data_IF_960093434798
#
_entry.id   IF_960093434798
#
_cell.length_a   1.000
_cell.length_b   1.000
_cell.length_c   1.000
_cell.angle_alpha   90.00
_cell.angle_beta   90.00
_cell.angle_gamma   90.00
#
_symmetry.space_group_name_H-M   'P 1'
#
loop_
_entity.id
_entity.type
_entity.pdbx_description
1 polymer ?
#
# COMPACT_ATOMS: atom_id res chain seq x y z
N UNK A 1 4.77 5.47 -3.54
CA UNK A 1 3.28 5.18 -4.26
C UNK A 1 3.11 4.25 -5.15
N UNK A 2 3.49 4.52 -6.29
CA UNK A 2 3.31 3.40 -7.81
C UNK A 2 3.51 1.85 -6.95
N UNK A 3 4.16 1.23 -6.67
CA UNK A 3 4.36 0.00 -5.67
C UNK A 3 3.32 -0.01 -4.32
N UNK A 4 3.15 0.62 -3.78
CA UNK A 4 2.49 0.74 -2.82
C UNK A 4 0.72 1.17 -2.86
N UNK A 5 0.03 1.41 -4.02
CA UNK A 5 -0.99 1.63 -4.69
C UNK A 5 -1.31 0.13 -5.56
N UNK A 6 -0.25 -0.56 -6.08
CA UNK A 6 -0.05 -1.82 -6.74
C UNK A 6 -0.28 -2.98 -5.19
N UNK A 7 0.69 -2.39 -4.34
CA UNK A 7 0.06 -3.44 -2.95
C UNK A 7 -1.19 -3.49 -2.43
N UNK A 8 -1.85 -2.32 -2.18
CA UNK A 8 -3.31 -2.27 -2.16
C UNK A 8 -4.25 -2.81 -2.79
N UNK A 9 -3.71 -2.66 -4.43
CA UNK A 9 -4.57 -3.57 -5.62
C UNK A 9 -4.51 -5.08 -5.38
N UNK A 10 -3.18 -5.35 -5.20
CA UNK A 10 -2.48 -6.87 -4.82
C UNK A 10 -3.91 -7.54 -3.76
N UNK A 11 -3.82 -6.99 -2.50
CA UNK A 11 -4.61 -6.86 -1.16
C UNK A 11 -5.94 -7.09 -0.98
N UNK A 12 -6.34 -6.11 -2.04
CA UNK A 12 -7.96 -6.28 -2.03
C UNK A 12 -8.45 -6.99 -3.94
N UNK A 13 -7.84 -7.51 -4.54
CA UNK A 13 -7.86 -8.04 -5.53
C UNK A 13 -8.18 -7.35 -6.90
N UNK A 14 -8.02 -6.37 -6.92
CA UNK A 14 -7.81 -5.51 -8.24
C UNK A 14 -6.60 -6.09 -9.19
N UNK A 15 -5.54 -6.18 -8.43
CA UNK A 15 -4.48 -7.62 -8.61
C UNK A 15 -4.32 -8.68 -7.25
N UNK A 16 -3.59 -9.28 -7.21
CA UNK A 16 -3.17 -10.74 -8.41
C UNK A 16 -2.15 -10.22 -9.50
N UNK A 17 -1.27 -11.70 -9.33
CA UNK A 17 -0.02 -11.61 -10.22
C UNK A 17 0.23 -12.04 -11.39
N UNK A 18 0.73 -12.20 -12.25
CA UNK A 18 1.01 -12.56 -13.76
C UNK A 18 1.22 -14.36 -13.23
N UNK A 19 1.95 -14.39 -12.24
CA UNK A 19 2.83 -16.11 -11.55
C UNK A 19 1.00 -16.55 -10.72
N UNK A 20 0.06 -16.29 -10.68
CA UNK A 20 -1.07 -16.22 -9.86
C UNK A 20 -1.57 -17.00 -10.63
N UNK A 21 -2.18 -16.95 -12.17
CA UNK A 21 -3.58 -16.97 -12.93
C UNK A 21 -4.30 -18.12 -12.83
N UNK A 22 -3.28 -19.81 -12.82
CA UNK A 22 -4.20 -20.91 -12.35
C UNK A 22 -5.31 -21.01 -11.34
N UNK A 23 -5.07 -20.50 -10.12
CA UNK A 23 -5.80 -20.76 -9.20
C UNK A 23 -7.23 -19.56 -8.55
N UNK A 24 -7.11 -18.02 -8.95
CA UNK A 24 -7.62 -16.90 -9.14
C UNK A 24 -9.19 -17.09 -9.45
N UNK A 25 -8.79 -17.74 -10.66
CA UNK A 25 -10.16 -17.91 -11.40
C UNK A 25 -11.42 -18.82 -11.01
N UNK A 26 -11.17 -19.37 -9.42
CA UNK A 26 -12.47 -20.06 -9.42
C UNK A 26 -13.42 -19.65 -8.29
N UNK A 27 -12.84 -18.17 -7.94
CA UNK A 27 -13.05 -17.23 -6.31
C UNK A 27 -13.33 -15.72 -6.97
N UNK A 28 -12.98 -15.46 -8.21
CA UNK A 28 -13.51 -13.91 -8.56
C UNK A 28 -14.34 -13.39 -9.47
N UNK A 29 -15.00 -12.90 -9.44
CA UNK A 29 -15.77 -11.96 -10.70
C UNK A 29 -15.12 -10.80 -10.28
N UNK A 30 -14.07 -10.55 -11.51
CA UNK A 30 -13.20 -9.41 -11.60
C UNK A 30 -11.80 -9.15 -11.62
N UNK A 31 -11.25 -10.80 -10.32
CA UNK A 31 -9.79 -10.03 -10.11
C UNK A 31 -8.93 -10.94 -11.52
N UNK A 32 -8.50 -10.25 -12.56
CA UNK A 32 -7.74 -10.53 -13.53
C UNK A 32 -7.19 -9.61 -13.90
N UNK A 33 -5.27 -9.18 -14.57
CA UNK A 33 -4.19 -8.33 -14.61
C UNK A 33 -4.98 -7.66 -15.52
N UNK A 34 -3.83 -6.28 -15.28
CA UNK A 34 -3.24 -5.74 -16.76
C UNK A 34 -2.49 -6.44 -17.35
N UNK A 35 -2.68 -7.95 -17.46
CA UNK A 35 -1.23 -8.88 -18.17
C UNK A 35 -1.52 -8.59 -19.43
N UNK A 36 -1.13 -7.65 -20.23
CA UNK A 36 -0.61 -7.64 -22.17
C UNK A 36 -0.64 -6.26 -22.34
N UNK A 37 -1.28 -5.27 -21.79
CA UNK A 37 -0.88 -3.69 -22.06
C UNK A 37 0.63 -3.28 -21.78
N UNK A 38 1.26 -3.17 -22.55
CA UNK A 38 2.54 -2.00 -22.08
C UNK A 38 2.03 -0.90 -21.60
N UNK A 39 1.36 -0.19 -21.71
CA UNK A 39 1.08 0.83 -21.14
C UNK A 39 0.53 0.90 -19.31
N UNK A 40 0.89 -0.21 -19.17
CA UNK A 40 -0.07 -0.76 -17.47
C UNK A 40 0.91 -0.27 -16.58
N UNK A 41 0.92 0.23 -14.98
CA UNK A 41 1.18 0.73 -13.66
C UNK A 41 2.62 -0.91 -13.70
N UNK A 42 1.61 -1.71 -13.74
CA UNK A 42 2.70 -2.63 -13.85
C UNK A 42 3.81 -3.20 -15.10
N UNK A 43 3.62 -3.04 -16.41
CA UNK A 43 5.03 -2.81 -16.79
C UNK A 43 5.58 -1.55 -16.63
N UNK A 44 5.23 -0.45 -16.37
CA UNK A 44 6.24 0.83 -16.44
C UNK A 44 6.70 1.08 -15.09
N UNK A 45 6.61 0.04 -13.54
CA UNK A 45 6.78 -0.67 -12.66
C UNK A 45 8.24 -1.26 -12.91
N UNK A 46 7.94 -2.45 -13.54
CA UNK A 46 8.95 -3.71 -14.35
C UNK A 46 10.16 -2.85 -15.24
N UNK A 47 10.02 -1.90 -16.00
CA UNK A 47 10.66 -1.54 -16.71
C UNK A 47 11.60 -0.69 -15.79
N UNK A 48 11.01 0.80 -15.04
CA UNK A 48 11.78 1.11 -14.00
C UNK A 48 12.55 0.75 -12.87
N UNK A 49 12.23 -0.77 -12.93
CA UNK A 49 13.07 -1.52 -12.06
C UNK A 49 14.15 -2.29 -12.56
N UNK A 50 13.90 -2.14 -14.28
CA UNK A 50 15.43 -2.65 -15.08
C UNK A 50 16.78 -1.45 -15.24
N UNK A 51 15.77 -0.56 -15.57
CA UNK A 51 16.60 0.76 -15.72
C UNK A 51 16.87 1.31 -14.66
N UNK A 52 16.78 1.30 -13.05
CA UNK A 52 17.38 1.26 -12.40
C UNK A 52 18.84 0.41 -12.20
N UNK A 53 18.89 -0.80 -12.91
CA UNK A 53 20.06 -1.36 -12.68
C UNK A 53 20.84 -1.08 -14.25
N UNK A 54 20.62 0.00 -14.91
CA UNK A 54 20.93 0.34 -16.06
C UNK A 54 22.04 1.73 -16.15
N UNK A 55 22.92 2.33 -16.65
CA UNK A 55 23.13 3.40 -16.56
C UNK A 55 22.42 4.70 -17.20
N UNK A 56 21.58 4.09 -18.29
CA UNK A 56 20.48 4.76 -18.54
C UNK A 56 19.79 6.35 -17.76
N UNK A 57 19.89 7.45 -17.59
CA UNK A 57 19.27 8.41 -17.07
C UNK A 57 18.43 8.74 -17.58
N UNK A 58 18.31 9.36 -18.87
CA UNK A 58 17.30 9.45 -19.99
C UNK A 58 15.67 8.60 -19.89
N UNK A 59 16.12 7.63 -20.41
CA UNK A 59 14.79 6.60 -20.68
C UNK A 59 14.07 6.23 -19.15
N UNK A 60 15.07 6.23 -18.00
CA UNK A 60 14.91 6.21 -16.63
C UNK A 60 13.36 7.40 -16.44
N UNK A 61 13.83 8.72 -16.49
CA UNK A 61 13.00 9.77 -16.87
C UNK A 61 11.91 9.59 -17.30
N UNK A 62 12.00 9.03 -18.34
CA UNK A 62 11.24 9.40 -19.70
C UNK A 62 9.63 8.06 -19.22
N UNK A 63 10.71 6.74 -18.94
CA UNK A 63 9.29 5.74 -18.48
C UNK A 63 8.52 6.39 -16.59
N UNK A 64 9.38 6.74 -16.05
CA UNK A 64 8.67 7.30 -14.79
C UNK A 64 7.88 8.76 -14.52
N UNK A 65 8.38 9.45 -16.08
CA UNK A 65 6.81 10.38 -16.54
C UNK A 65 5.63 9.39 -16.97
N UNK A 66 5.75 8.25 -17.82
CA UNK A 66 4.71 7.68 -18.15
C UNK A 66 4.17 7.18 -17.07
N UNK A 67 5.35 6.31 -16.14
CA UNK A 67 4.79 5.89 -14.93
C UNK A 67 3.75 6.95 -14.18
N UNK A 68 4.32 8.35 -14.09
CA UNK A 68 3.36 8.98 -12.94
C UNK A 68 1.64 8.93 -13.76
N UNK A 69 1.65 9.54 -15.10
CA UNK A 69 0.29 9.65 -15.95
C UNK A 69 -0.23 8.60 -15.61
N UNK A 70 0.05 7.20 -16.12
CA UNK A 70 -0.80 5.78 -16.10
C UNK A 70 -0.97 5.70 -14.37
N UNK A 71 -0.18 6.42 -13.54
CA UNK A 71 -0.40 5.93 -11.96
C UNK A 71 -1.74 6.88 -11.33
N UNK A 72 -1.41 8.51 -11.97
CA UNK A 72 -2.73 9.67 -11.89
C UNK A 72 -3.55 9.03 -12.24
N UNK A 73 -3.96 8.84 -13.29
CA UNK A 73 -5.05 8.41 -14.26
C UNK A 73 -5.82 7.14 -13.39
N UNK A 74 -4.87 6.32 -13.02
CA UNK A 74 -5.97 5.12 -12.50
C UNK A 74 -5.96 5.88 -10.92
N UNK A 75 -5.42 6.13 -10.43
CA UNK A 75 -6.08 6.74 -8.96
C UNK A 75 -6.67 7.35 -8.74
N UNK A 76 -7.38 8.42 -10.03
CA UNK A 76 -8.68 9.08 -9.76
C UNK A 76 -9.89 8.07 -9.76
N UNK A 77 -9.81 7.36 -10.46
CA UNK A 77 -10.39 6.39 -10.80
C UNK A 77 -10.95 5.07 -9.50
N UNK A 78 -10.16 5.25 -9.15
CA UNK A 78 -9.99 4.33 -7.67
C UNK A 78 -10.33 5.02 -6.42
N UNK A 79 -9.93 6.27 -6.72
CA UNK A 79 -10.62 7.44 -5.68
C UNK A 79 -12.32 7.40 -6.07
N UNK A 80 -12.72 7.48 -6.97
CA UNK A 80 -14.15 7.44 -7.68
C UNK A 80 -14.73 5.45 -7.28
N UNK A 81 -14.09 5.01 -7.13
CA UNK A 81 -14.46 3.72 -7.14
C UNK A 81 -14.29 3.85 -5.60
N UNK A 82 -13.67 3.47 -5.27
CA UNK A 82 -13.59 3.69 -3.33
C UNK A 82 -14.62 4.77 -2.70
N UNK A 83 -14.78 6.13 -3.43
CA UNK A 83 -15.95 6.58 -3.04
C UNK A 83 -17.43 6.21 -2.88
N UNK A 84 -17.56 5.76 -4.06
CA UNK A 84 -18.92 4.58 -4.44
C UNK A 84 -18.80 3.79 -3.55
N UNK A 85 -18.15 2.89 -3.02
CA UNK A 85 -18.00 2.09 -1.92
C UNK A 85 -18.57 2.49 -0.52
N UNK A 86 -17.80 3.47 -0.67
CA UNK A 86 -18.04 4.35 0.97
C UNK A 86 -18.87 5.08 1.60
N UNK A 87 -19.73 5.22 -0.13
CA UNK A 87 -21.30 5.46 0.13
C UNK A 87 -22.06 4.08 0.68
N UNK A 88 -22.19 3.02 0.40
CA UNK A 88 -22.66 1.88 1.38
C UNK A 88 -22.36 1.23 2.57
N UNK A 89 -23.16 1.82 3.40
CA UNK A 89 -23.14 1.24 4.94
C UNK A 89 -23.45 -0.14 4.42
N UNK A 90 -22.55 -1.24 4.93
CA UNK A 90 -22.79 -2.51 5.30
C UNK A 90 -23.72 -2.49 6.88
N UNK A 91 -24.59 -3.42 7.13
CA UNK A 91 -25.10 -3.50 8.11
C UNK A 91 -23.71 -4.62 9.10
N UNK A 92 -22.75 -5.06 8.48
CA UNK A 92 -22.17 -6.10 8.95
C UNK A 92 -21.02 -5.34 9.84
N UNK A 93 -21.05 -5.82 11.83
CA UNK A 93 -19.88 -5.88 12.20
C UNK A 93 -19.00 -6.93 11.92
N UNK A 94 -17.54 -6.28 11.71
CA UNK A 94 -16.47 -6.62 11.74
C UNK A 94 -16.08 -8.30 12.76
N UNK A 95 -15.69 -9.24 12.74
CA UNK A 95 -15.41 -9.78 13.71
C UNK A 95 -14.24 -10.00 14.70
N UNK A 96 -14.83 -9.28 15.56
CA UNK A 96 -13.98 -9.20 16.99
C UNK A 96 -12.51 -10.02 17.53
N UNK A 97 -12.96 -11.16 16.89
CA UNK A 97 -12.14 -12.29 17.51
C UNK A 97 -10.82 -12.36 16.66
N UNK A 98 -10.83 -12.14 15.25
CA UNK A 98 -9.77 -12.63 14.50
C UNK A 98 -8.31 -11.50 15.18
N UNK A 99 -7.41 -11.69 15.74
CA UNK A 99 -6.25 -10.79 15.81
C UNK A 99 -5.28 -10.41 14.57
N UNK A 100 -5.60 -11.21 13.20
CA UNK A 100 -4.75 -11.47 12.41
C UNK A 100 -5.12 -10.00 11.57
N UNK A 101 -3.97 -9.43 10.81
CA UNK A 101 -4.41 -8.25 9.84
C UNK A 101 -5.34 -8.13 8.86
N UNK A 102 -6.27 -7.05 9.19
CA UNK A 102 -7.34 -6.81 8.74
C UNK A 102 -7.03 -5.62 7.61
N UNK A 103 -7.81 -5.60 6.47
CA UNK A 103 -8.27 -4.64 5.60
C UNK A 103 -8.99 -3.83 6.07
N UNK A 104 -8.33 -2.29 5.96
CA UNK A 104 -9.03 -0.91 5.95
C UNK A 104 -10.59 -0.87 5.29
N UNK A 105 -11.34 0.07 6.06
CA UNK A 105 -12.87 0.19 5.23
C UNK A 105 -12.60 1.37 4.09
N UNK A 106 -13.55 1.21 3.48
CA UNK A 106 -13.51 2.00 1.92
C UNK A 106 -13.35 3.47 2.63
N UNK A 107 -13.76 4.07 3.74
CA UNK A 107 -13.54 5.05 4.22
C UNK A 107 -12.04 5.30 4.38
N UNK A 108 -11.61 4.67 5.07
CA UNK A 108 -9.99 4.54 5.03
C UNK A 108 -9.04 4.86 3.96
N UNK A 109 -9.92 3.67 3.10
CA UNK A 109 -8.65 3.54 1.96
C UNK A 109 -8.78 4.99 1.10
N UNK A 110 -10.38 5.47 0.98
CA UNK A 110 -10.37 6.80 0.47
C UNK A 110 -9.37 8.03 0.77
N UNK A 111 -9.49 8.18 1.96
CA UNK A 111 -8.58 9.17 2.77
C UNK A 111 -6.68 8.80 2.49
N UNK A 112 -6.60 7.77 2.52
CA UNK A 112 -5.37 7.15 1.95
C UNK A 112 -5.08 7.22 0.33
N UNK A 113 -5.82 7.13 -0.48
CA UNK A 113 -5.73 7.73 -2.31
C UNK A 113 -5.51 8.88 -2.32
N UNK A 114 -6.56 9.58 -1.14
CA UNK A 114 -6.86 11.39 -1.36
C UNK A 114 -5.40 11.78 -0.87
N UNK A 115 -4.67 11.21 -0.16
CA UNK A 115 -3.50 11.77 0.28
C UNK A 115 -2.30 11.56 -0.73
N UNK A 116 -2.38 10.11 -1.55
CA UNK A 116 -1.67 9.62 -2.19
C UNK A 116 -1.82 10.60 -3.65
N UNK A 117 -3.40 10.83 -3.82
CA UNK A 117 -3.35 12.33 -5.07
C UNK A 117 -2.73 13.27 -4.65
N UNK A 118 -2.81 14.18 -3.51
CA UNK A 118 -2.14 15.20 -3.20
C UNK A 118 -0.85 15.20 -3.33
N UNK A 119 -0.11 13.90 -2.69
CA UNK A 119 1.21 14.19 -3.25
C UNK A 119 1.84 13.98 -4.71
N UNK A 120 0.79 13.28 -5.46
CA UNK A 120 0.69 13.38 -6.77
C UNK A 120 0.87 14.93 -7.33
N UNK A 121 0.06 15.76 -6.48
CA UNK A 121 -0.42 17.19 -6.90
C UNK A 121 0.63 18.57 -6.29
N UNK A 122 1.90 18.01 -5.81
CA UNK A 122 2.99 18.49 -5.26
C UNK A 122 3.24 19.45 -6.28
N UNK A 123 3.84 20.98 -6.61
CA UNK A 123 4.67 20.95 -7.10
C UNK A 123 6.23 20.70 -7.78
N UNK A 124 6.29 19.98 -6.37
CA UNK A 124 7.74 19.48 -6.08
C UNK A 124 7.86 18.06 -6.96
N UNK A 125 6.97 17.64 -7.61
CA UNK A 125 6.85 16.42 -8.22
C UNK A 125 6.31 16.54 -9.64
N UNK A 126 5.40 17.58 -9.85
CA UNK A 126 4.86 18.13 -11.18
C UNK A 126 4.24 19.67 -11.40
N UNK A 127 5.25 20.04 -11.67
CA UNK A 127 4.98 21.41 -13.03
C UNK A 127 3.94 21.88 -13.06
N UNK A 128 3.46 20.99 -14.13
CA UNK A 128 2.55 20.89 -15.10
C UNK A 128 1.71 19.93 -15.58
N UNK A 129 1.00 19.24 -14.96
CA UNK A 129 0.01 18.25 -15.57
C UNK A 129 -0.75 18.36 -16.92
N UNK A 130 0.13 17.22 -17.57
CA UNK A 130 -0.65 17.07 -19.08
C UNK A 130 -1.81 16.22 -18.86
N UNK A 131 -3.18 17.33 -19.13
CA UNK A 131 -4.71 16.46 -18.89
C UNK A 131 -4.91 15.23 -19.83
N UNK A 132 -4.43 15.52 -20.84
CA UNK A 132 -4.43 14.83 -22.30
C UNK A 132 -3.98 13.47 -22.32
N UNK A 133 -2.67 13.25 -21.87
CA UNK A 133 -2.36 11.98 -21.14
C UNK A 133 -3.14 11.02 -20.31
N UNK A 134 -3.37 12.02 -18.92
CA UNK A 134 -4.36 11.20 -18.00
C UNK A 134 -5.72 10.89 -18.26
N UNK A 135 -6.26 11.52 -19.52
CA UNK A 135 -7.40 11.26 -20.07
C UNK A 135 -7.01 9.51 -21.13
N UNK A 136 -5.81 10.13 -22.16
CA UNK A 136 -5.76 9.23 -22.77
C UNK A 136 -5.25 7.44 -21.77
N UNK A 137 -4.59 7.55 -20.60
CA UNK A 137 -4.95 6.32 -20.04
C UNK A 137 -6.07 5.55 -19.80
N UNK A 138 -6.94 6.74 -18.92
CA UNK A 138 -8.13 6.48 -18.49
C UNK A 138 -8.94 5.73 -19.63
N UNK A 139 -9.51 6.41 -20.74
CA UNK A 139 -10.19 6.19 -21.68
C UNK A 139 -9.62 4.17 -22.42
N UNK A 140 -7.86 4.50 -22.24
CA UNK A 140 -7.52 3.31 -22.42
C UNK A 140 -7.90 2.41 -21.64
N UNK A 141 -8.00 2.53 -20.28
CA UNK A 141 -8.62 1.39 -19.12
C UNK A 141 -9.71 0.95 -19.39
N UNK A 142 -10.57 1.96 -19.47
CA UNK A 142 -12.39 2.41 -19.57
C UNK A 142 -12.44 1.48 -20.70
N UNK A 143 -11.89 1.50 -21.78
CA UNK A 143 -12.25 0.64 -23.16
C UNK A 143 -11.98 -0.81 -22.60
N UNK A 144 -10.75 -1.07 -22.30
CA UNK A 144 -10.45 -2.90 -21.61
C UNK A 144 -11.17 -3.23 -21.23
N UNK A 145 -12.01 -2.45 -19.95
CA UNK A 145 -12.82 -2.57 -19.00
C UNK A 145 -14.10 -3.18 -19.71
N UNK A 146 -14.67 -2.24 -21.12
CA UNK A 146 -15.46 -2.60 -21.17
C UNK A 146 -15.63 -4.06 -22.07
N UNK A 147 -14.53 -3.86 -22.83
CA UNK A 147 -14.16 -5.64 -23.77
C UNK A 147 -14.46 -6.68 -23.04
N UNK A 148 -13.95 -6.06 -21.85
CA UNK A 148 -13.53 -7.41 -20.63
C UNK A 148 -15.29 -7.56 -20.16
N UNK A 149 -16.24 -6.79 -19.92
CA UNK A 149 -17.74 -7.23 -19.31
C UNK A 149 -18.29 -7.79 -20.98
N UNK A 150 -17.86 -7.70 -22.28
CA UNK A 150 -19.00 -8.01 -23.43
C UNK A 150 -18.31 -9.31 -23.45
N UNK A 151 -16.97 -9.69 -22.55
CA UNK A 151 -16.45 -10.87 -23.25
C UNK A 151 -17.42 -11.99 -21.84
N UNK A 152 -17.06 -11.74 -20.42
CA UNK A 152 -17.41 -12.23 -19.85
C UNK A 152 -18.54 -12.17 -18.92
N UNK A 153 -19.13 -10.99 -19.36
CA UNK A 153 -21.12 -10.57 -19.01
C UNK A 153 -20.84 -9.69 -17.52
N UNK A 154 -22.10 -9.09 -17.75
CA UNK A 154 -22.52 -8.53 -16.40
C UNK A 154 -23.12 -9.23 -15.39
N UNK A 155 -23.07 -9.61 -14.22
CA UNK A 155 -24.49 -10.18 -13.58
C UNK A 155 -24.68 -8.96 -12.18
N UNK A 156 -26.16 -9.51 -12.25
CA UNK A 156 -26.85 -8.39 -11.08
C UNK A 156 -27.26 -9.34 -9.97
N UNK A 157 -27.43 -10.39 -10.31
CA UNK A 157 -27.14 -11.28 -8.87
C UNK A 157 -26.09 -11.06 -7.80
N UNK A 158 -26.58 -10.64 -6.85
CA UNK A 158 -25.74 -10.12 -5.58
C UNK A 158 -25.80 -10.67 -4.04
N UNK A 159 -25.47 -10.88 -3.53
CA UNK A 159 -26.11 -11.37 -2.34
C UNK A 159 -26.52 -9.77 -1.16
N UNK A 160 -25.66 -8.96 -1.45
CA UNK A 160 -25.63 -7.61 -0.76
C UNK A 160 -26.73 -6.67 -1.36
N UNK A 161 -27.13 -6.73 -2.38
CA UNK A 161 -27.85 -5.59 -3.52
C UNK A 161 -27.01 -4.17 -3.46
N UNK A 162 -25.62 -4.62 -3.28
CA UNK A 162 -24.50 -3.38 -3.52
C UNK A 162 -24.34 -3.52 -5.29
N UNK A 163 -24.36 -4.22 -6.04
CA UNK A 163 -24.34 -3.68 -7.80
C UNK A 163 -25.56 -2.83 -8.02
N UNK A 164 -26.66 -3.46 -7.81
CA UNK A 164 -28.02 -2.51 -7.72
C UNK A 164 -27.89 -1.42 -7.30
N UNK A 165 -27.85 -1.35 -5.90
CA UNK A 165 -27.54 0.10 -5.41
C UNK A 165 -26.68 0.92 -6.25
N UNK A 166 -25.41 0.69 -6.69
CA UNK A 166 -24.49 1.45 -7.37
C UNK A 166 -24.89 1.98 -8.78
N UNK A 167 -25.94 0.96 -9.15
CA UNK A 167 -25.92 1.36 -10.76
C UNK A 167 -26.86 2.67 -10.14
N UNK A 168 -28.32 2.80 -9.02
CA UNK A 168 -29.30 3.23 -8.60
C UNK A 168 -28.05 5.09 -8.49
N UNK A 169 -27.31 4.73 -7.85
CA UNK A 169 -26.39 6.29 -7.75
C UNK A 169 -25.53 6.43 -8.48
N UNK A 170 -25.22 5.92 -9.38
CA UNK A 170 -24.51 5.79 -10.99
C UNK A 170 -25.22 6.81 -11.76
N UNK A 171 -26.53 6.31 -12.03
CA UNK A 171 -27.73 6.57 -13.27
C UNK A 171 -28.54 8.19 -12.24
N UNK A 172 -28.88 8.48 -11.28
CA UNK A 172 -29.13 9.23 -10.59
C UNK A 172 -28.49 10.27 -10.68
N UNK A 173 -28.54 11.07 -11.79
CA UNK A 173 -28.04 12.97 -11.74
C UNK A 173 -28.35 13.89 -10.78
N UNK A 174 -29.24 13.44 -9.93
CA UNK A 174 -29.11 13.93 -8.39
C UNK A 174 -28.61 13.42 -7.41
N UNK A 175 -27.76 12.30 -7.28
CA UNK A 175 -26.95 11.83 -6.46
C UNK A 175 -25.68 12.57 -5.74
N UNK A 176 -25.53 12.59 -4.94
CA UNK A 176 -24.19 13.72 -4.31
C UNK A 176 -23.21 12.97 -5.14
N UNK A 177 -22.88 11.48 -5.12
CA UNK A 177 -21.63 10.57 -5.59
C UNK A 177 -21.71 11.23 -7.29
N UNK A 178 -22.80 11.54 -8.23
CA UNK A 178 -22.75 11.60 -9.51
C UNK A 178 -22.80 13.58 -9.92
N UNK A 179 -23.49 14.30 -8.91
CA UNK A 179 -22.93 15.89 -8.84
C UNK A 179 -21.57 15.90 -8.70
N UNK A 180 -20.82 15.38 -7.58
CA UNK A 180 -19.43 15.35 -7.66
C UNK A 180 -18.68 15.35 -8.83
N UNK A 181 -19.02 13.94 -9.10
CA UNK A 181 -17.57 13.38 -10.41
C UNK A 181 -17.70 13.34 -11.37
N UNK A 182 -19.57 14.12 -12.11
CA UNK A 182 -19.68 14.99 -13.56
C UNK A 182 -19.47 16.08 -13.51
N UNK A 183 -19.02 17.23 -12.36
CA UNK A 183 -19.09 18.52 -12.38
C UNK A 183 -17.43 18.53 -11.60
N UNK A 184 -17.25 18.37 -10.67
CA UNK A 184 -16.00 18.79 -10.00
C UNK A 184 -14.85 18.14 -9.92
N UNK A 185 -14.49 17.58 -10.86
CA UNK A 185 -13.20 16.51 -11.21
C UNK A 185 -13.45 16.55 -13.05
N UNK A 186 -12.80 17.46 -13.04
CA UNK A 186 -12.33 18.10 -15.05
C UNK A 186 -11.59 17.26 -15.40
N UNK A 187 -11.10 16.08 -14.79
CA UNK A 187 -9.95 15.23 -15.29
C UNK A 187 -10.09 13.87 -14.75
N UNK A 188 -11.81 13.40 -14.40
CA UNK A 188 -12.20 11.94 -15.07
C UNK A 188 -13.07 11.99 -15.81
N UNK A 189 -12.63 10.72 -16.26
CA UNK A 189 -13.50 10.19 -17.24
C UNK A 189 -14.49 9.20 -16.49
N UNK A 190 -15.75 9.49 -16.52
CA UNK A 190 -16.65 8.46 -15.65
C UNK A 190 -17.19 7.01 -17.06
N UNK A 191 -16.60 5.94 -15.92
CA UNK A 191 -16.85 4.83 -16.93
C UNK A 191 -18.44 4.47 -17.01
N UNK A 192 -18.56 3.69 -18.37
CA UNK A 192 -20.47 3.11 -17.85
C UNK A 192 -20.27 2.81 -16.53
N UNK A 193 -21.81 2.92 -15.87
CA UNK A 193 -22.21 1.79 -15.11
C UNK A 193 -21.60 0.68 -14.44
N UNK A 194 -21.96 0.14 -15.16
CA UNK A 194 -21.78 -1.30 -15.10
C UNK A 194 -20.28 -1.85 -14.50
N UNK A 195 -19.35 -0.94 -15.76
CA UNK A 195 -18.26 -1.08 -15.17
C UNK A 195 -17.63 -0.51 -13.64
N UNK A 196 -18.01 0.61 -13.75
CA UNK A 196 -17.67 1.34 -12.32
C UNK A 196 -18.42 0.67 -10.75
N UNK A 197 -19.38 0.13 -11.06
CA UNK A 197 -19.92 -0.31 -10.05
C UNK A 197 -19.11 -2.32 -9.85
N UNK A 198 -18.82 -2.76 -10.88
CA UNK A 198 -18.07 -4.15 -10.83
C UNK A 198 -16.48 -3.43 -10.05
N UNK A 199 -16.03 -2.25 -10.15
CA UNK A 199 -14.93 -1.54 -9.90
C UNK A 199 -14.82 -1.09 -8.34
N UNK A 200 -16.23 -0.72 -7.83
CA UNK A 200 -16.63 0.16 -6.29
C UNK A 200 -16.04 -1.54 -5.23
N UNK A 201 -17.56 -2.59 -5.91
CA UNK A 201 -17.53 -3.50 -5.23
C UNK A 201 -16.51 -4.02 -4.85
N UNK A 202 -15.14 -3.86 -4.98
CA UNK A 202 -13.97 -4.93 -4.70
C UNK A 202 -13.61 -4.20 -3.19
N UNK A 203 -14.28 -3.06 -3.11
CA UNK A 203 -13.82 -2.14 -1.73
C UNK A 203 -14.29 -3.19 -0.59
N UNK A 204 -15.32 -3.89 -0.65
CA UNK A 204 -16.23 -4.52 0.05
C UNK A 204 -15.82 -5.31 0.92
N UNK A 205 -14.12 -6.09 0.59
CA UNK A 205 -13.50 -6.91 1.31
C UNK A 205 -12.50 -6.36 2.45
N UNK A 206 -13.04 -7.14 3.54
CA UNK A 206 -12.00 -6.87 4.86
C UNK A 206 -10.74 -7.65 5.40
N UNK A 207 -10.73 -8.93 4.36
CA UNK A 207 -9.71 -9.96 4.39
C UNK A 207 -8.48 -10.09 3.72
N UNK A 208 -7.24 -9.66 3.74
CA UNK A 208 -6.43 -9.90 2.70
C UNK A 208 -6.35 -11.37 1.75
N UNK A 209 -6.30 -10.83 0.56
CA UNK A 209 -5.86 -11.96 -0.46
C UNK A 209 -4.55 -12.78 -0.61
N UNK A 210 -3.94 -13.66 0.91
CA UNK A 210 -3.22 -13.80 0.69
C UNK A 210 -2.24 -14.24 -0.14
N UNK A 211 -3.07 -15.22 -0.54
CA UNK A 211 -2.63 -16.30 -2.29
C UNK A 211 -2.22 -15.01 -3.35
N UNK A 212 -2.52 -13.98 -3.45
CA UNK A 212 -1.85 -13.18 -4.27
C UNK A 212 -0.84 -12.67 -3.59
N UNK A 213 -0.86 -12.15 -2.55
CA UNK A 213 0.34 -11.56 -1.87
C UNK A 213 1.73 -12.09 -1.97
N UNK A 214 1.50 -13.43 -1.62
CA UNK A 214 2.49 -14.72 -1.04
C UNK A 214 3.07 -15.29 -2.09
N UNK A 215 2.41 -14.65 -3.77
CA UNK A 215 2.76 -14.96 -5.00
C UNK A 215 3.79 -13.71 -5.13
N UNK A 216 3.25 -12.76 -5.68
CA UNK A 216 3.78 -11.30 -5.53
C UNK A 216 4.87 -10.68 -4.72
N UNK A 217 5.01 -11.27 -3.25
CA UNK A 217 6.40 -10.73 -2.20
C UNK A 217 6.86 -11.79 -1.87
N UNK A 218 7.79 -12.38 -2.65
CA UNK A 218 8.35 -13.41 -1.66
C UNK A 218 8.77 -13.33 0.06
N UNK A 219 8.95 -14.78 0.63
CA UNK A 219 9.01 -15.01 1.72
C UNK A 219 10.61 -14.45 2.21
N UNK A 220 10.30 -13.36 3.22
CA UNK A 220 11.45 -13.36 3.70
C UNK A 220 12.05 -13.70 4.96
N UNK A 221 13.42 -14.29 5.23
CA UNK A 221 13.83 -14.87 6.89
C UNK A 221 14.35 -13.90 7.30
N UNK A 222 13.54 -13.44 7.97
CA UNK A 222 13.80 -12.38 9.18
C UNK A 222 13.93 -12.54 10.46
N UNK A 223 15.28 -11.40 10.82
CA UNK A 223 15.80 -12.53 12.32
C UNK A 223 15.07 -12.26 13.75
N UNK A 224 13.95 -12.89 13.73
CA UNK A 224 13.27 -13.14 14.75
C UNK A 224 13.80 -14.09 15.79
N UNK A 225 13.55 -14.10 16.92
CA UNK A 225 14.15 -14.82 17.99
C UNK A 225 13.00 -15.81 18.75
N UNK A 226 13.52 -16.95 18.62
CA UNK A 226 12.51 -18.32 18.61
C UNK A 226 12.50 -18.10 20.58
N UNK A 227 11.10 -17.89 21.09
CA UNK A 227 10.63 -17.75 22.41
C UNK A 227 11.73 -19.26 23.32
N UNK A 228 11.54 -20.49 22.42
CA UNK A 228 12.17 -21.67 22.78
C UNK A 228 13.30 -21.73 23.44
N UNK A 229 14.45 -20.95 22.22
CA UNK A 229 15.74 -20.40 22.73
C UNK A 229 16.09 -19.34 23.61
N UNK A 230 15.27 -19.07 24.24
CA UNK A 230 15.41 -18.24 25.46
C UNK A 230 14.88 -19.26 26.59
N UNK A 231 16.35 -18.82 27.66
CA UNK A 231 16.48 -19.83 29.03
C UNK A 231 14.82 -19.47 29.91
N UNK A 232 14.52 -20.06 30.05
CA UNK A 232 12.75 -19.69 31.21
C UNK A 232 13.54 -18.85 32.09
N UNK A 233 14.29 -18.85 33.13
CA UNK A 233 14.75 -18.00 33.96
C UNK A 233 15.04 -16.49 33.36
N UNK A 234 14.98 -16.32 32.04
CA UNK A 234 15.53 -15.18 31.74
C UNK A 234 13.84 -14.86 30.95
N UNK A 235 13.24 -15.49 30.31
CA UNK A 235 11.69 -15.24 29.53
C UNK A 235 10.85 -14.87 30.55
N UNK A 236 10.85 -15.65 31.79
CA UNK A 236 9.65 -15.31 32.99
C UNK A 236 10.07 -14.04 33.75
N UNK A 237 11.54 -13.52 33.89
CA UNK A 237 11.68 -12.13 34.18
C UNK A 237 11.30 -11.04 33.27
N UNK A 238 11.83 -11.20 31.98
CA UNK A 238 11.12 -10.24 30.61
C UNK A 238 9.65 -10.15 30.79
N UNK A 239 9.37 -11.00 30.75
CA UNK A 239 7.63 -10.95 30.91
C UNK A 239 7.06 -10.51 32.58
N UNK A 240 7.96 -10.43 33.33
CA UNK A 240 7.09 -9.66 34.51
C UNK A 240 7.69 -8.42 34.46
N UNK A 241 8.70 -7.89 33.40
CA UNK A 241 8.77 -6.55 32.84
C UNK A 241 7.82 -5.61 31.66
N UNK A 242 7.63 -6.83 31.04
CA UNK A 242 6.46 -6.55 30.26
C UNK A 242 5.09 -5.90 30.64
N UNK A 243 5.02 -6.89 31.48
CA UNK A 243 3.77 -6.75 32.69
C UNK A 243 3.48 -5.59 33.01
N UNK A 244 4.69 -5.18 33.68
CA UNK A 244 4.67 -4.03 34.15
C UNK A 244 4.68 -2.81 33.06
N UNK A 245 5.44 -3.02 32.16
CA UNK A 245 5.31 -2.14 31.60
C UNK A 245 4.22 -1.48 30.66
N UNK A 246 3.24 -2.96 30.71
CA UNK A 246 1.30 -2.54 30.03
C UNK A 246 0.60 -2.24 31.72
N UNK A 247 1.28 -2.50 32.67
CA UNK A 247 0.19 -2.22 33.77
C UNK A 247 0.34 -0.59 33.81
N UNK A 248 2.04 -0.08 33.90
CA UNK A 248 2.01 1.33 33.47
C UNK A 248 1.76 2.19 32.17
N UNK A 249 1.29 1.62 31.08
CA UNK A 249 1.12 1.78 30.03
C UNK A 249 -0.31 2.49 30.61
N UNK A 250 -1.25 1.49 30.66
CA UNK A 250 -2.85 1.47 31.48
C UNK A 250 -2.88 2.34 32.08
N UNK A 251 -2.43 2.70 33.14
CA UNK A 251 -2.53 3.40 34.18
C UNK A 251 -2.26 5.05 34.15
N UNK A 252 -1.12 4.96 32.93
CA UNK A 252 -0.57 6.62 32.09
C UNK A 252 -1.99 6.89 30.66
N UNK A 253 -2.74 6.25 30.54
CA UNK A 253 -3.55 5.95 29.54
C UNK A 253 -2.85 6.26 28.38
N UNK A 254 -1.46 5.87 28.38
CA UNK A 254 -0.63 5.51 26.86
C UNK A 254 -0.42 3.78 26.80
N UNK A 255 -0.23 3.21 25.16
CA UNK A 255 0.00 2.22 24.87
C UNK A 255 1.56 1.57 25.31
N UNK A 256 1.69 0.39 25.45
CA UNK A 256 2.75 -0.39 25.64
C UNK A 256 4.10 0.39 24.62
N UNK A 257 3.45 0.09 23.59
CA UNK A 257 4.64 0.88 22.45
C UNK A 257 5.34 1.93 22.60
N UNK A 258 4.57 2.91 23.24
CA UNK A 258 4.72 4.53 23.40
C UNK A 258 5.50 4.30 24.33
N UNK A 259 5.53 3.61 25.56
CA UNK A 259 6.15 3.41 26.97
C UNK A 259 7.92 2.85 26.82
N UNK A 260 7.79 1.44 25.14
CA UNK A 260 9.15 1.20 25.28
C UNK A 260 9.57 1.91 23.91
N UNK A 261 8.98 3.15 23.84
CA UNK A 261 9.58 4.01 22.84
C UNK A 261 10.79 5.12 23.96
N UNK A 262 10.11 5.35 24.87
CA UNK A 262 10.49 6.31 26.23
C UNK A 262 11.80 5.92 27.01
N UNK A 263 11.53 4.60 27.09
CA UNK A 263 12.55 3.31 27.99
C UNK A 263 13.69 3.34 26.95
N UNK A 264 15.06 3.47 28.00
CA UNK A 264 16.18 3.79 26.93
C UNK A 264 16.74 1.98 27.07
N UNK A 265 16.16 1.22 28.10
CA UNK A 265 17.09 -0.04 28.50
C UNK A 265 17.40 -1.19 27.46
N UNK A 266 16.10 -1.31 26.80
CA UNK A 266 16.09 -1.61 25.67
C UNK A 266 16.01 -1.28 24.47
N UNK A 267 16.88 -1.73 23.02
CA UNK A 267 16.72 -0.84 21.93
C UNK A 267 14.97 -1.58 21.09
N UNK A 268 14.76 -0.93 20.35
CA UNK A 268 13.24 -1.06 19.94
C UNK A 268 13.42 -2.20 18.98
N UNK A 269 14.13 -2.66 18.15
CA UNK A 269 14.80 -3.89 17.45
C UNK A 269 14.34 -4.96 18.04
N UNK A 270 14.87 -4.97 19.21
CA UNK A 270 15.04 -6.36 20.04
C UNK A 270 13.73 -6.90 20.37
N UNK A 271 12.92 -5.52 21.06
CA UNK A 271 11.44 -5.86 21.38
C UNK A 271 10.86 -6.55 19.87
N UNK A 272 10.99 -6.39 19.07
CA UNK A 272 10.12 -6.56 17.79
C UNK A 272 10.69 -7.95 17.07
N UNK A 273 11.96 -8.29 17.77
CA UNK A 273 12.97 -10.05 17.07
C UNK A 273 11.82 -10.87 18.32
N UNK A 274 11.54 -10.32 19.68
CA UNK A 274 10.54 -11.42 20.54
C UNK A 274 9.34 -11.12 19.96
N UNK A 275 9.15 -10.93 18.86
CA UNK A 275 7.72 -9.64 18.42
C UNK A 275 6.74 -9.06 19.16
N UNK A 276 7.72 -8.42 20.30
CA UNK A 276 6.57 -7.85 20.98
C UNK A 276 5.94 -6.37 20.57
N UNK A 277 5.06 -5.85 20.94
CA UNK A 277 4.66 -4.61 20.24
C UNK A 277 4.98 -3.36 20.63
N UNK A 278 5.57 -2.42 19.20
CA UNK A 278 6.45 -1.20 19.46
C UNK A 278 5.47 0.02 19.08
N UNK A 279 4.27 -0.46 18.70
CA UNK A 279 3.37 0.31 17.90
C UNK A 279 3.22 2.02 18.72
N UNK A 280 2.63 3.04 18.12
CA UNK A 280 2.42 4.14 18.96
C UNK A 280 0.65 3.91 18.89
N UNK A 281 0.49 4.80 19.73
CA UNK A 281 -1.31 4.78 20.21
C UNK A 281 -2.05 5.03 18.60
N UNK A 282 -1.65 5.56 17.86
CA UNK A 282 -2.38 5.45 16.42
C UNK A 282 -2.26 4.62 15.50
N UNK A 283 -2.04 3.56 16.34
CA UNK A 283 -1.88 2.18 15.06
C UNK A 283 -3.15 1.40 15.96
N UNK A 284 -3.81 0.98 15.41
CA UNK A 284 -5.08 -0.28 15.70
C UNK A 284 -4.58 -1.13 16.73
N UNK A 285 -3.57 -1.94 16.27
CA UNK A 285 -3.47 -3.23 17.23
C UNK A 285 -2.52 -2.78 18.87
N UNK A 286 -2.54 -0.68 18.80
CA UNK A 286 -1.59 -0.66 19.66
C UNK A 286 -2.54 -0.81 21.19
N UNK A 287 -3.15 -0.71 21.19
CA UNK A 287 -4.94 -1.32 22.68
C UNK A 287 -4.44 -2.83 22.86
N UNK A 288 -4.49 -3.64 21.88
CA UNK A 288 -5.13 -4.99 22.26
C UNK A 288 -3.40 -5.47 22.67
N UNK A 289 -2.53 -5.11 22.42
CA UNK A 289 -1.18 -5.09 22.75
C UNK A 289 -0.88 -4.83 23.70
N UNK A 290 -1.27 -3.66 24.54
CA UNK A 290 -1.80 -2.99 25.81
C UNK A 290 -2.31 -3.86 26.48
N UNK A 291 -3.36 -4.37 26.45
CA UNK A 291 -4.12 -5.27 27.30
C UNK A 291 -3.57 -6.79 27.33
N UNK A 292 -2.83 -7.29 26.14
CA UNK A 292 -2.49 -8.82 26.38
C UNK A 292 -0.86 -8.88 25.55
N UNK A 293 0.37 -8.39 26.43
CA UNK A 293 1.83 -8.17 25.97
C UNK A 293 1.96 -9.49 25.50
N UNK A 294 1.64 -10.73 26.35
CA UNK A 294 2.06 -12.01 25.85
C UNK A 294 1.48 -12.43 24.30
N UNK A 295 0.90 -12.20 23.93
CA UNK A 295 0.27 -12.25 22.20
C UNK A 295 1.04 -11.32 21.92
N UNK A 296 2.13 -12.27 20.51
CA UNK A 296 2.48 -12.02 19.45
C UNK A 296 1.97 -10.28 18.56
N UNK A 297 2.37 -9.74 18.40
CA UNK A 297 1.95 -7.92 17.56
C UNK A 297 2.37 -8.29 16.19
N UNK A 298 0.81 -8.01 15.57
CA UNK A 298 0.50 -8.36 14.39
C UNK A 298 1.63 -7.47 13.56
N UNK A 299 1.99 -5.83 13.96
CA UNK A 299 2.53 -5.39 13.63
C UNK A 299 4.40 -5.75 13.38
N UNK A 300 4.67 -6.48 13.93
CA UNK A 300 5.81 -7.25 14.12
C UNK A 300 6.96 -7.87 12.71
N UNK A 301 6.39 -7.94 11.72
CA UNK A 301 6.97 -8.42 10.93
C UNK A 301 7.28 -6.99 9.75
N UNK A 302 5.91 -6.74 9.39
CA UNK A 302 6.36 -5.49 8.95
C UNK A 302 7.64 -4.09 9.56
N UNK A 303 7.24 -4.17 10.75
CA UNK A 303 8.04 -3.54 11.60
C UNK A 303 9.45 -3.76 11.72
N UNK A 304 9.60 -4.72 11.73
CA UNK A 304 11.47 -5.94 11.64
C UNK A 304 11.77 -5.76 9.92
N UNK A 305 10.69 -5.94 8.67
CA UNK A 305 11.18 -5.76 8.02
C UNK A 305 11.92 -4.32 6.99
N UNK A 306 11.15 -3.62 7.78
CA UNK A 306 11.42 -2.01 7.78
C UNK A 306 12.63 -1.25 8.40
N UNK A 307 12.51 -2.21 9.78
CA UNK A 307 13.67 -1.94 10.33
C UNK A 307 15.51 -2.54 9.55
N UNK A 308 15.23 -3.63 9.06
CA UNK A 308 16.48 -4.31 8.71
C UNK A 308 16.81 -3.60 7.44
N UNK A 309 16.04 -3.39 7.04
CA UNK A 309 15.88 -2.20 5.48
C UNK A 309 16.66 -0.90 5.87
N UNK A 310 16.38 -0.56 6.51
CA UNK A 310 16.88 1.16 6.90
C UNK A 310 18.03 0.83 7.53
N UNK A 311 18.57 -0.35 8.29
CA UNK A 311 19.81 -0.50 8.63
C UNK A 311 21.01 -1.22 8.16
N UNK A 312 20.38 -1.16 7.12
CA UNK A 312 21.63 -2.19 5.74
C UNK A 312 21.95 -0.91 5.14
N UNK A 313 23.52 -1.11 5.10
CA UNK A 313 24.79 -0.51 4.54
C UNK A 313 24.33 -0.65 3.25
N UNK A 314 23.95 -1.67 2.46
CA UNK A 314 24.42 -2.45 1.34
C UNK A 314 23.07 -2.33 0.76
N UNK A 315 23.31 -2.79 -0.78
CA UNK A 315 22.48 -3.92 -1.63
C UNK A 315 22.08 -4.76 -0.41
N UNK A 316 20.84 -5.35 -0.60
CA UNK A 316 20.45 -6.83 -0.16
C UNK A 316 20.20 -7.96 -0.65
N UNK A 317 19.79 -8.89 -0.37
CA UNK A 317 20.17 -10.42 -0.76
C UNK A 317 19.43 -10.46 -1.71
N UNK A 318 18.21 -9.93 -2.07
CA UNK A 318 16.82 -10.47 -3.31
C UNK A 318 17.28 -8.95 -4.00
N UNK A 319 17.17 -9.34 -5.51
CA UNK A 319 17.04 -8.58 -6.48
C UNK A 319 16.35 -7.41 -6.25
N UNK A 320 15.93 -6.18 -6.50
CA UNK A 320 15.57 -5.15 -6.82
C UNK A 320 14.07 -4.96 -6.21
N UNK A 321 13.63 -5.48 -7.51
CA UNK A 321 11.78 -5.31 -7.65
C UNK A 321 11.50 -6.14 -6.51
N UNK A 322 12.14 -7.43 -6.33
CA UNK A 322 11.40 -8.26 -5.28
C UNK A 322 11.55 -7.68 -3.46
N UNK A 323 12.61 -6.68 -3.51
CA UNK A 323 13.09 -6.00 -2.41
C UNK A 323 11.89 -5.21 -2.76
N UNK A 324 11.50 -3.74 -3.31
CA UNK A 324 10.53 -3.41 -3.65
C UNK A 324 9.00 -3.81 -2.56
N UNK A 325 8.97 -5.15 -3.38
CA UNK A 325 7.38 -5.84 -3.07
C UNK A 325 7.12 -6.11 -1.23
N UNK A 326 8.24 -6.10 -1.12
CA UNK A 326 8.83 -6.90 0.79
C UNK A 326 8.44 -5.30 1.18
N UNK A 327 8.99 -3.85 0.71
CA UNK A 327 8.97 -2.80 1.54
C UNK A 327 7.54 -2.50 1.39
N UNK A 328 6.85 -2.61 -0.11
CA UNK A 328 6.03 -1.99 -0.95
C UNK A 328 4.29 -2.82 0.56
N UNK A 329 4.63 -4.15 0.89
CA UNK A 329 3.51 -4.95 1.69
C UNK A 329 3.94 -3.97 3.04
N UNK A 330 5.25 -3.93 3.89
CA UNK A 330 5.08 -4.08 4.67
C UNK A 330 5.00 -2.52 5.26
N UNK A 331 5.24 -1.39 4.28
CA UNK A 331 4.55 0.03 4.39
C UNK A 331 2.43 -0.10 4.11
N UNK A 332 2.13 -1.00 3.40
CA UNK A 332 0.84 -0.80 2.91
C UNK A 332 0.41 -1.18 4.18
N UNK A 333 0.58 -2.43 4.90
CA UNK A 333 0.54 -2.99 6.31
C UNK A 333 0.51 -1.81 7.38
N UNK A 334 1.19 -0.90 7.19
CA UNK A 334 1.46 0.13 7.47
C UNK A 334 0.75 0.73 7.95
N UNK A 335 0.36 1.55 6.37
CA UNK A 335 -0.38 2.78 6.64
C UNK A 335 -2.18 2.38 6.75
N UNK A 336 -2.58 0.96 6.43
CA UNK A 336 -3.89 0.15 6.62
C UNK A 336 -3.83 -0.16 8.37
N UNK A 337 -2.79 0.33 8.86
CA UNK A 337 -2.85 -0.34 11.08
C UNK A 337 -3.04 1.54 11.20
N UNK A 338 -3.34 2.51 10.96
CA UNK A 338 -3.21 4.05 10.72
C UNK A 338 -5.07 3.45 11.38
N UNK A 339 -5.46 3.92 12.88
CA UNK A 339 -6.59 4.00 13.17
C UNK A 339 -7.25 5.15 12.48
N UNK A 340 -8.63 5.17 12.31
CA UNK A 340 -9.71 6.06 11.68
C UNK A 340 -10.17 7.27 12.35
N UNK A 341 -9.22 7.56 13.10
CA UNK A 341 -9.93 8.72 14.15
C UNK A 341 -9.31 10.07 13.71
N UNK A 342 -10.36 11.27 14.17
CA UNK A 342 -10.53 12.44 13.32
C UNK A 342 -9.11 13.25 13.02
N UNK A 343 -7.92 12.83 13.83
CA UNK A 343 -6.30 13.31 14.20
C UNK A 343 -5.47 12.34 13.32
N UNK A 344 -6.14 11.63 12.57
CA UNK A 344 -5.07 10.61 12.61
C UNK A 344 -4.85 10.57 10.88
N UNK A 345 -5.08 11.79 10.27
CA UNK A 345 -4.80 12.32 8.42
C UNK A 345 -3.26 12.67 8.46
N UNK A 346 -2.54 13.38 9.81
CA UNK A 346 -1.23 13.81 10.25
C UNK A 346 -0.29 12.69 10.13
N UNK A 347 -0.78 11.20 10.69
CA UNK A 347 -0.18 10.35 11.28
C UNK A 347 -0.23 9.26 9.55
N UNK A 348 -1.11 9.32 9.53
CA UNK A 348 -0.88 8.64 7.93
C UNK A 348 -0.36 9.43 7.00
N UNK A 349 -0.48 10.81 6.46
CA UNK A 349 0.65 11.49 5.66
C UNK A 349 2.16 11.06 6.50
N UNK A 350 2.23 10.89 7.86
CA UNK A 350 3.53 10.78 8.50
C UNK A 350 3.74 9.14 7.67
N UNK A 351 3.03 8.45 8.09
CA UNK A 351 3.18 6.79 7.40
C UNK A 351 3.54 6.55 5.95
N UNK A 352 3.16 7.65 5.31
CA UNK A 352 2.95 7.65 3.56
C UNK A 352 4.65 8.33 3.65
N UNK A 353 5.30 9.51 4.22
CA UNK A 353 6.53 10.15 3.80
C UNK A 353 7.89 9.36 4.48
N UNK A 354 7.44 8.06 5.56
CA UNK A 354 8.02 7.25 5.87
C UNK A 354 7.94 6.21 4.51
N UNK A 355 7.63 5.72 4.10
CA UNK A 355 7.17 5.09 2.73
C UNK A 355 8.37 5.52 1.78
N UNK A 356 8.25 7.34 1.46
CA UNK A 356 9.21 7.82 0.38
C UNK A 356 10.89 7.41 1.16
N UNK A 357 10.83 8.08 2.10
CA UNK A 357 12.19 8.16 2.61
C UNK A 357 12.78 6.15 2.90
N UNK A 358 11.63 5.20 2.36
CA UNK A 358 12.62 4.18 2.42
C UNK A 358 12.99 3.43 1.15
N UNK A 359 11.99 3.72 0.06
CA UNK A 359 12.21 3.35 -1.56
C UNK A 359 13.29 3.99 -1.58
N UNK A 360 13.26 5.52 -1.64
CA UNK A 360 14.75 6.29 -1.75
C UNK A 360 16.07 6.04 -1.41
N UNK A 361 16.36 5.44 -0.18
CA UNK A 361 17.16 5.43 0.19
C UNK A 361 17.63 3.35 -0.28
N UNK A 362 16.77 2.49 -0.82
CA UNK A 362 16.88 1.25 -1.79
C UNK A 362 17.15 1.88 -3.14
N UNK A 363 16.42 2.71 -4.19
CA UNK A 363 17.26 3.27 -5.14
C UNK A 363 18.46 4.05 -5.31
N UNK A 364 18.73 4.54 -4.37
CA UNK A 364 20.24 4.97 -3.88
C UNK A 364 20.94 3.89 -3.35
N UNK A 365 21.38 2.76 -2.76
CA UNK A 365 21.74 1.79 -2.42
C UNK A 365 21.85 0.97 -3.82
N UNK A 366 20.92 0.63 -4.88
CA UNK A 366 20.96 -0.04 -5.57
C UNK A 366 21.66 0.62 -7.07
N UNK A 367 21.64 2.17 -6.93
CA UNK A 367 22.17 3.01 -8.54
C UNK A 367 24.41 2.94 -7.82
N UNK A 368 24.17 3.15 -6.94
CA UNK A 368 25.46 3.04 -5.76
C UNK A 368 26.31 1.95 -5.60
N UNK A 369 25.81 1.08 -6.52
CA UNK A 369 26.61 -0.26 -7.15
C UNK A 369 27.14 -0.15 -8.75
N UNK A 370 25.73 0.40 -8.92
CA UNK A 370 26.13 -0.09 -10.23
C UNK A 370 27.51 1.24 -11.35
N UNK A 371 27.65 2.35 -10.41
CA UNK A 371 28.51 3.57 -10.35
C UNK A 371 29.82 3.34 -10.49
N UNK A 372 30.36 2.08 -9.20
CA UNK A 372 31.96 1.34 -8.97
C UNK A 372 32.18 1.08 -10.01
N UNK A 373 32.16 0.95 -11.28
CA UNK A 373 32.66 0.83 -12.68
C UNK A 373 32.96 1.75 -13.80
N UNK A 374 33.00 2.77 -13.04
CA UNK A 374 33.92 3.97 -14.10
C UNK A 374 33.74 5.04 -12.67
N UNK A 375 34.44 5.59 -12.67
CA UNK A 375 35.61 7.02 -11.92
C UNK A 375 34.74 7.66 -12.30
N UNK A 376 33.41 8.35 -13.04
CA UNK A 376 32.96 9.81 -13.59
C UNK A 376 32.65 10.02 -12.68
N UNK A 377 32.54 11.87 -12.45
CA UNK A 377 31.63 12.37 -10.89
C UNK A 377 30.14 12.78 -11.54
N UNK A 378 29.55 12.25 -10.45
CA UNK A 378 27.91 12.61 -10.37
C UNK A 378 27.69 13.84 -10.94
N UNK A 379 27.58 14.33 -12.00
CA UNK A 379 27.11 15.69 -12.26
C UNK A 379 25.85 15.76 -11.41
N UNK A 380 25.56 17.56 -11.66
CA UNK A 380 24.71 17.94 -11.31
C UNK A 380 22.93 17.61 -11.78
N UNK A 381 23.35 17.88 -13.33
CA UNK A 381 22.16 17.06 -13.87
C UNK A 381 21.66 15.70 -13.65
N UNK A 382 22.67 14.74 -13.44
CA UNK A 382 22.58 13.52 -12.87
C UNK A 382 22.12 13.47 -11.47
N UNK A 383 22.18 14.17 -10.84
CA UNK A 383 22.35 14.05 -9.61
C UNK A 383 20.31 14.78 -9.33
N UNK A 384 19.94 15.67 -10.31
CA UNK A 384 19.17 16.65 -10.25
C UNK A 384 17.78 14.94 -10.87
N UNK A 385 18.55 14.36 -12.07
CA UNK A 385 17.53 13.28 -12.45
C UNK A 385 17.40 12.28 -11.79
N UNK A 386 18.34 11.78 -10.59
CA UNK A 386 18.00 10.82 -9.46
C UNK A 386 17.78 11.25 -8.61
N UNK A 387 17.05 12.55 -8.38
CA UNK A 387 16.33 12.69 -6.87
C UNK A 387 14.98 12.87 -7.89
N UNK A 388 14.49 13.54 -9.16
CA UNK A 388 13.14 13.26 -9.94
C UNK A 388 12.87 11.93 -10.11
N UNK A 389 13.62 10.93 -10.14
CA UNK A 389 13.68 9.73 -10.26
C UNK A 389 13.00 9.07 -8.86
N UNK A 390 13.84 9.20 -7.68
CA UNK A 390 13.38 9.11 -6.80
C UNK A 390 11.78 9.28 -6.48
N UNK A 391 11.27 10.48 -6.48
CA UNK A 391 10.09 11.16 -6.54
C UNK A 391 9.25 10.23 -7.09
N UNK A 392 9.30 9.82 -8.84
CA UNK A 392 8.36 9.05 -9.45
C UNK A 392 8.28 7.71 -9.40
N UNK A 393 9.79 7.25 -9.03
CA UNK A 393 9.31 5.45 -8.83
C UNK A 393 8.90 5.19 -7.25
N UNK A 394 8.69 6.35 -6.67
CA UNK A 394 7.85 6.47 -5.39
C UNK A 394 6.41 6.82 -6.11
#
# INVERSE_FOLDING_TARGET
MAKVIVMIFIHYGVEVCSQCAPICRQVANGADQLDGTPDSILAHIKHAEELVNSNSITDLVENTENLYYALYARLIMEIAAVHLCASFTLGFRRPESDRSFQLPEPREICKTFLLCKQMLDEEDVCNHLNKELVKEHQVGFIRYKSDKIQTDGFLLDDLLGYRRRALDVIEDETSEFRQEWRKATPMYEMPPPEILALQSEKYLIWTPRWDAVHKAVPAVSLPFIDPKTIPKEIWDREMILDQRQATLAKLESKCVGDIRRIDDRRRLIDFVRERKCICRSTCSCAWDCTQDVEHPCPCSERTLSLMVAKRRKSVGPLPFGPRCNVLAKAIFEGIASVRPSDANDMELSVEINRAFSVFAEEIRKQRSTGVITSPTMLSVSERKAELLLIRAQI
#
